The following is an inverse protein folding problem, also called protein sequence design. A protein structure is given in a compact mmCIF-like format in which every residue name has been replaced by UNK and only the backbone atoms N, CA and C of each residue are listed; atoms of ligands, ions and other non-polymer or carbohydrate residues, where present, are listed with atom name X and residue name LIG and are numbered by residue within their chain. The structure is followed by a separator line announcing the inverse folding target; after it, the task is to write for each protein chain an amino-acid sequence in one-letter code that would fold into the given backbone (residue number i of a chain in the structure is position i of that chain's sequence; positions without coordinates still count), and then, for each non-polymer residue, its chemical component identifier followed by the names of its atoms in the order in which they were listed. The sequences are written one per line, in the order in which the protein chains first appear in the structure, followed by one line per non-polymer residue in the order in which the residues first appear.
data_IF_709656235559
#
_entry.id   IF_709656235559
#
_cell.length_a   1.000
_cell.length_b   1.000
_cell.length_c   1.000
_cell.angle_alpha   90.00
_cell.angle_beta   90.00
_cell.angle_gamma   90.00
#
_symmetry.space_group_name_H-M   'P 1'
#
loop_
_entity.id
_entity.type
_entity.pdbx_description
1 polymer ?
#
# COMPACT_ATOMS: atom_id res chain seq x y z
N UNK A 1 -26.33 55.09 67.42
CA UNK A 1 -27.31 55.90 65.74
C UNK A 1 -26.45 55.44 64.58
N UNK A 2 -25.13 54.56 64.46
CA UNK A 2 -24.35 53.94 62.63
C UNK A 2 -24.41 52.64 62.63
N UNK A 3 -25.34 52.10 62.82
CA UNK A 3 -25.38 50.81 62.42
C UNK A 3 -26.16 50.64 61.14
N UNK A 4 -26.30 51.56 60.65
CA UNK A 4 -27.50 51.59 59.40
C UNK A 4 -26.73 52.11 57.97
N UNK A 5 -25.77 52.41 57.88
CA UNK A 5 -24.46 52.41 56.28
C UNK A 5 -23.90 51.54 55.86
N UNK A 6 -23.54 50.32 56.17
CA UNK A 6 -22.88 49.44 55.70
C UNK A 6 -23.66 48.86 54.53
N UNK A 7 -25.00 49.22 54.06
CA UNK A 7 -25.37 48.36 52.70
C UNK A 7 -25.33 48.34 51.58
N UNK A 8 -24.95 50.58 51.43
CA UNK A 8 -25.64 50.94 50.04
C UNK A 8 -23.72 51.18 49.31
N UNK A 9 -22.84 50.58 49.65
CA UNK A 9 -21.36 50.77 49.23
C UNK A 9 -20.45 49.69 48.42
N UNK A 10 -20.81 48.54 48.33
CA UNK A 10 -20.22 47.51 48.21
C UNK A 10 -21.10 46.72 46.43
N UNK A 11 -21.85 47.57 46.10
CA UNK A 11 -21.79 47.68 44.62
C UNK A 11 -21.23 48.48 43.27
N UNK A 12 -20.47 49.08 43.80
CA UNK A 12 -19.40 49.92 42.75
C UNK A 12 -18.28 49.70 42.81
N UNK A 13 -17.40 48.65 43.04
CA UNK A 13 -16.42 48.11 43.14
C UNK A 13 -15.85 47.15 42.42
N UNK A 14 -16.60 46.01 41.73
CA UNK A 14 -16.73 45.29 41.08
C UNK A 14 -16.91 45.48 39.71
N UNK A 15 -17.19 46.25 39.18
CA UNK A 15 -17.05 46.87 37.70
C UNK A 15 -15.85 47.09 36.82
N UNK A 16 -15.16 47.80 37.83
CA UNK A 16 -13.98 47.88 36.98
C UNK A 16 -12.63 47.08 37.20
N UNK A 17 -12.47 46.22 37.89
CA UNK A 17 -11.59 45.04 37.24
C UNK A 17 -12.15 43.87 36.21
N UNK A 18 -13.20 43.92 36.25
CA UNK A 18 -13.60 42.76 34.78
C UNK A 18 -13.68 43.03 33.07
N UNK A 19 -13.33 44.38 33.19
CA UNK A 19 -13.03 44.88 31.09
C UNK A 19 -11.81 44.80 30.79
N UNK A 20 -10.99 44.31 31.73
CA UNK A 20 -9.38 44.21 31.52
C UNK A 20 -8.73 43.05 31.67
N UNK A 21 -9.83 42.21 31.23
CA UNK A 21 -9.17 40.51 31.66
C UNK A 21 -10.27 39.66 30.21
N UNK A 22 -10.95 40.99 29.79
CA UNK A 22 -11.78 39.86 28.43
C UNK A 22 -11.53 40.49 27.31
N UNK A 23 -10.25 40.99 26.86
CA UNK A 23 -9.64 41.30 25.39
C UNK A 23 -8.14 40.67 25.34
N UNK A 24 -8.03 39.50 25.94
CA UNK A 24 -7.23 38.23 25.46
C UNK A 24 -7.65 37.08 24.95
N UNK A 25 -8.75 37.17 24.74
CA UNK A 25 -9.66 35.69 24.50
C UNK A 25 -9.91 35.50 22.75
N UNK A 26 -9.32 36.22 22.35
CA UNK A 26 -8.86 36.07 20.62
C UNK A 26 -9.30 34.46 20.61
N UNK A 27 -10.15 34.13 20.73
CA UNK A 27 -10.66 32.76 20.08
C UNK A 27 -9.23 32.09 19.04
N UNK A 28 -8.83 30.94 20.13
CA UNK A 28 -7.74 29.66 19.04
C UNK A 28 -9.12 29.09 18.27
N UNK A 29 -9.70 28.91 17.42
CA UNK A 29 -10.65 28.70 16.79
C UNK A 29 -9.36 27.88 15.57
N UNK A 30 -9.10 26.77 16.08
CA UNK A 30 -8.59 25.18 15.14
C UNK A 30 -9.42 25.51 14.21
N UNK A 31 -8.43 26.26 12.98
CA UNK A 31 -9.01 26.08 11.03
C UNK A 31 -9.70 24.67 11.37
N UNK A 32 -11.18 24.78 10.74
CA UNK A 32 -11.85 23.67 10.40
C UNK A 32 -11.03 23.73 8.85
N UNK A 33 -10.42 22.46 8.52
CA UNK A 33 -10.25 21.54 7.55
C UNK A 33 -10.99 21.76 6.40
N UNK A 34 -10.07 22.51 5.46
CA UNK A 34 -11.02 23.13 4.26
C UNK A 34 -12.01 21.92 3.44
N UNK A 35 -12.90 21.95 2.90
CA UNK A 35 -13.05 20.26 1.90
C UNK A 35 -12.67 20.01 1.24
N UNK A 36 -11.24 20.41 0.76
CA UNK A 36 -9.87 19.90 -0.63
C UNK A 36 -9.18 19.04 0.40
N UNK A 37 -9.11 19.52 2.14
CA UNK A 37 -8.32 18.90 3.36
C UNK A 37 -9.18 17.90 3.40
N UNK A 38 -10.06 17.47 3.30
CA UNK A 38 -11.08 16.86 4.17
C UNK A 38 -10.58 15.52 2.99
N UNK A 39 -11.38 15.76 1.69
CA UNK A 39 -11.11 14.67 0.51
C UNK A 39 -9.85 14.17 0.65
N UNK A 40 -8.98 15.06 0.51
CA UNK A 40 -7.32 14.39 0.54
C UNK A 40 -6.70 13.36 1.57
N UNK A 41 -7.78 13.80 2.79
CA UNK A 41 -7.55 12.92 4.16
C UNK A 41 -8.41 11.52 4.08
N UNK A 42 -9.64 12.05 3.07
CA UNK A 42 -10.70 10.54 3.20
C UNK A 42 -9.74 9.97 1.80
N UNK A 43 -9.05 10.21 1.17
CA UNK A 43 -8.49 9.58 0.21
C UNK A 43 -7.48 9.16 0.41
N UNK A 44 -6.29 9.33 1.28
CA UNK A 44 -5.29 8.52 2.31
C UNK A 44 -6.06 7.49 3.27
N UNK A 45 -7.11 8.12 3.83
CA UNK A 45 -7.59 7.23 4.83
C UNK A 45 -7.96 5.54 3.83
N UNK A 46 -8.63 5.76 3.08
CA UNK A 46 -9.40 4.41 2.11
C UNK A 46 -7.11 3.84 1.17
N UNK A 47 -6.38 4.77 1.52
CA UNK A 47 -4.85 3.95 0.73
C UNK A 47 -4.31 3.40 2.12
N UNK A 48 -4.67 3.88 3.41
CA UNK A 48 -4.28 3.41 4.66
C UNK A 48 -4.79 1.99 4.93
N UNK A 49 -6.10 2.17 5.09
CA UNK A 49 -6.99 0.71 5.11
C UNK A 49 -6.70 -0.47 4.04
N UNK A 50 -6.15 0.20 2.77
CA UNK A 50 -5.58 -0.80 1.93
C UNK A 50 -4.47 -1.66 2.16
N UNK A 51 -3.64 -0.47 2.72
CA UNK A 51 -2.25 -0.61 3.12
C UNK A 51 -2.08 -1.58 4.57
N UNK A 52 -3.09 -1.74 5.22
CA UNK A 52 -3.51 -2.26 6.99
C UNK A 52 -3.34 -3.44 6.16
N UNK A 53 -4.20 -4.05 5.35
CA UNK A 53 -4.55 -5.25 5.38
C UNK A 53 -3.14 -6.19 4.30
N UNK A 54 -2.30 -5.57 3.91
CA UNK A 54 -1.17 -6.33 3.55
C UNK A 54 -0.30 -6.17 4.66
N UNK A 55 -0.02 -5.24 5.77
CA UNK A 55 0.71 -5.11 7.02
C UNK A 55 0.29 -6.38 7.76
N UNK A 56 -1.12 -6.41 8.08
CA UNK A 56 -1.62 -7.68 8.64
C UNK A 56 -0.87 -9.22 8.54
N UNK A 57 -0.78 -9.21 7.18
CA UNK A 57 -0.14 -10.51 6.72
C UNK A 57 1.26 -10.21 6.80
N UNK A 58 1.96 -9.68 7.38
CA UNK A 58 3.02 -9.70 7.47
C UNK A 58 3.70 -9.94 9.38
N UNK A 59 2.39 -10.04 10.22
CA UNK A 59 2.63 -10.47 11.49
C UNK A 59 3.70 -9.68 11.93
N UNK A 60 3.86 -8.45 12.14
CA UNK A 60 4.94 -7.84 12.84
C UNK A 60 4.27 -7.84 14.34
N UNK A 61 5.32 -7.51 15.54
CA UNK A 61 5.49 -7.72 16.50
C UNK A 61 4.91 -6.25 17.00
N UNK A 62 5.87 -5.06 16.58
CA UNK A 62 5.93 -3.97 16.63
C UNK A 62 5.04 -2.92 16.08
N UNK A 63 3.60 -2.30 17.32
CA UNK A 63 2.75 -1.98 16.39
C UNK A 63 2.97 -0.70 15.79
N UNK A 64 4.02 0.13 16.37
CA UNK A 64 5.08 1.30 15.68
C UNK A 64 4.76 1.04 14.59
N UNK A 65 5.84 -0.12 14.46
CA UNK A 65 6.28 -0.66 12.97
C UNK A 65 5.47 -0.71 11.96
N UNK A 66 4.42 -1.40 12.73
CA UNK A 66 3.28 -1.96 11.36
C UNK A 66 2.73 -0.48 11.21
N UNK A 67 2.70 0.14 11.66
CA UNK A 67 2.14 1.78 11.72
C UNK A 67 2.65 2.87 10.92
N UNK A 68 4.29 2.46 10.97
CA UNK A 68 5.25 3.10 9.97
C UNK A 68 4.79 2.18 8.48
N UNK A 69 5.30 1.29 8.39
CA UNK A 69 4.90 -0.02 6.92
C UNK A 69 3.68 0.47 6.64
N UNK A 70 2.40 0.46 6.97
CA UNK A 70 1.05 1.23 6.25
C UNK A 70 1.36 2.38 5.96
N UNK A 71 1.72 3.25 6.81
CA UNK A 71 2.06 4.43 5.92
C UNK A 71 2.60 4.99 4.72
N UNK A 72 3.89 4.04 4.58
CA UNK A 72 5.11 4.29 3.68
C UNK A 72 4.43 3.55 2.40
N UNK A 73 3.92 2.28 2.76
CA UNK A 73 2.81 1.57 1.36
C UNK A 73 1.57 2.81 0.80
N UNK A 74 0.71 3.12 1.85
CA UNK A 74 -0.27 4.21 1.67
C UNK A 74 0.12 5.62 1.09
N UNK A 75 1.11 5.81 0.95
CA UNK A 75 2.11 7.02 1.12
C UNK A 75 2.52 6.70 -0.57
N UNK A 76 2.79 5.51 -0.83
CA UNK A 76 3.58 5.18 -2.43
C UNK A 76 2.45 4.94 -3.13
N UNK A 77 0.98 4.34 -2.78
CA UNK A 77 -0.33 4.62 -3.08
C UNK A 77 -0.44 5.84 -3.52
N UNK A 78 -0.87 6.84 -2.72
CA UNK A 78 -0.61 8.35 -3.17
C UNK A 78 0.04 8.61 -4.39
N UNK A 79 1.32 8.23 -4.22
CA UNK A 79 2.25 9.18 -4.76
C UNK A 79 2.47 8.34 -6.40
N UNK A 80 1.82 7.12 -6.43
CA UNK A 80 1.75 6.42 -7.99
C UNK A 80 0.29 7.02 -8.34
N UNK A 81 -0.79 7.15 -7.69
CA UNK A 81 -1.69 8.03 -8.36
C UNK A 81 -1.57 9.15 -9.00
N UNK A 82 -1.04 10.25 -8.11
CA UNK A 82 -0.45 11.06 -8.73
C UNK A 82 -0.37 11.34 -10.10
N UNK A 83 0.92 10.82 -10.20
CA UNK A 83 1.81 10.05 -11.12
C UNK A 83 0.92 10.35 -12.10
N UNK A 84 0.20 8.58 -11.99
CA UNK A 84 -0.66 8.34 -13.22
C UNK A 84 -1.80 9.14 -13.69
N UNK A 85 -2.51 9.86 -12.84
CA UNK A 85 -3.06 11.02 -12.56
C UNK A 85 -3.10 12.15 -14.14
N UNK A 86 -1.77 12.39 -13.62
CA UNK A 86 -1.11 13.49 -14.11
C UNK A 86 -0.67 13.29 -16.05
N UNK A 87 -0.95 12.14 -16.67
CA UNK A 87 -0.76 11.14 -17.54
C UNK A 87 0.21 9.79 -17.74
N UNK A 88 0.66 9.96 -18.57
CA UNK A 88 1.79 8.50 -18.48
C UNK A 88 3.15 9.19 -17.74
N UNK A 89 3.30 8.41 -16.54
CA UNK A 89 4.46 8.71 -15.79
C UNK A 89 6.01 8.98 -16.46
N UNK A 90 6.72 9.71 -16.18
CA UNK A 90 7.96 9.82 -16.77
C UNK A 90 8.64 8.54 -16.25
N UNK A 91 9.47 7.66 -17.09
CA UNK A 91 10.22 6.65 -16.71
C UNK A 91 11.40 6.89 -15.12
N UNK A 92 12.12 8.01 -15.62
CA UNK A 92 12.87 8.89 -14.40
C UNK A 92 11.81 9.08 -13.09
N UNK A 93 10.88 9.69 -13.05
CA UNK A 93 9.86 9.84 -12.30
C UNK A 93 9.55 8.23 -11.29
N UNK A 94 9.20 7.40 -12.31
CA UNK A 94 8.92 6.50 -11.67
C UNK A 94 9.80 5.31 -10.96
N UNK A 95 11.14 5.28 -11.79
CA UNK A 95 12.20 4.74 -11.21
C UNK A 95 12.61 5.36 -10.07
N UNK A 96 12.47 6.50 -9.79
CA UNK A 96 13.03 7.59 -8.64
C UNK A 96 12.02 7.23 -7.02
N UNK A 97 10.75 6.96 -7.28
CA UNK A 97 9.56 6.66 -6.43
C UNK A 97 10.04 5.26 -6.21
N UNK A 98 9.96 4.60 -6.77
CA UNK A 98 10.84 3.03 -6.76
C UNK A 98 11.65 2.61 -5.76
N UNK A 99 12.50 3.35 -6.29
CA UNK A 99 13.61 3.07 -5.24
C UNK A 99 13.85 3.28 -3.85
N UNK A 100 13.20 4.64 -3.45
CA UNK A 100 12.98 5.31 -2.19
C UNK A 100 11.99 4.23 -2.05
N UNK A 101 10.70 4.05 -2.16
CA UNK A 101 9.85 3.24 -1.80
C UNK A 101 10.43 1.99 -1.05
N UNK A 102 11.10 0.74 -1.93
CA UNK A 102 12.14 -0.22 -1.98
C UNK A 102 13.25 0.23 -0.26
N UNK A 103 13.83 1.22 -0.88
CA UNK A 103 14.96 1.40 0.31
C UNK A 103 14.29 1.49 1.34
N UNK A 104 13.47 2.38 1.84
CA UNK A 104 12.48 2.80 3.11
C UNK A 104 11.67 1.83 3.56
N UNK A 105 11.34 0.71 2.96
CA UNK A 105 10.86 -0.85 3.34
C UNK A 105 12.20 -1.71 4.15
N UNK A 106 13.53 -1.96 2.98
CA UNK A 106 13.96 -2.47 2.88
C UNK A 106 15.15 -1.69 4.30
N UNK A 107 15.05 -0.84 5.15
CA UNK A 107 15.67 0.00 6.37
C UNK A 107 14.79 -0.67 7.30
N UNK A 108 13.46 -1.30 7.13
CA UNK A 108 12.98 -1.49 8.28
C UNK A 108 12.72 -2.91 8.25
N UNK A 109 12.40 -3.33 7.47
CA UNK A 109 11.83 -5.15 7.09
C UNK A 109 13.17 -5.97 6.80
N UNK A 110 12.91 -7.25 7.19
CA UNK A 110 13.66 -8.26 6.40
C UNK A 110 13.32 -8.27 4.89
N UNK A 111 14.76 -8.77 3.77
CA UNK A 111 14.15 -9.26 2.70
C UNK A 111 12.74 -9.94 2.42
N UNK A 112 12.50 -11.04 3.27
CA UNK A 112 11.36 -11.67 2.83
C UNK A 112 9.99 -10.97 3.24
N UNK A 113 10.20 -9.98 4.18
CA UNK A 113 8.75 -9.19 4.36
C UNK A 113 8.51 -8.19 3.23
N UNK A 114 10.11 -7.47 2.93
CA UNK A 114 9.56 -6.43 1.60
C UNK A 114 8.91 -7.00 0.51
N UNK A 115 9.67 -8.60 -0.03
CA UNK A 115 8.85 -9.30 -0.61
C UNK A 115 7.06 -9.87 -0.42
N UNK A 116 6.72 -9.80 0.92
CA UNK A 116 5.39 -10.14 1.00
C UNK A 116 5.02 -8.44 0.86
N UNK A 117 5.14 -7.35 1.17
CA UNK A 117 4.69 -6.19 0.98
C UNK A 117 4.35 -6.26 -0.41
N UNK A 118 5.55 -6.55 -1.44
CA UNK A 118 5.81 -6.42 -3.22
C UNK A 118 4.70 -7.25 -3.48
N UNK A 119 4.44 -8.40 -3.00
CA UNK A 119 3.01 -9.36 -3.16
C UNK A 119 1.69 -8.52 -2.74
N UNK A 120 1.90 -8.31 -1.80
CA UNK A 120 0.40 -7.72 -1.29
C UNK A 120 0.08 -7.07 -2.17
N UNK A 121 1.00 -5.60 -2.54
CA UNK A 121 0.64 -4.79 -3.45
C UNK A 121 0.20 -5.18 -5.44
N UNK A 122 1.04 -6.64 -5.63
CA UNK A 122 0.16 -7.10 -6.30
C UNK A 122 -0.75 -8.33 -6.50
N UNK A 123 -1.00 -8.59 -5.65
CA UNK A 123 -2.38 -9.64 -5.21
C UNK A 123 -1.93 -11.02 -5.39
N UNK A 124 -0.56 -11.09 -4.77
CA UNK A 124 -0.02 -12.59 -4.52
C UNK A 124 0.78 -13.09 -5.80
N UNK A 125 0.69 -12.26 -7.12
CA UNK A 125 0.42 -13.17 -8.67
C UNK A 125 1.65 -13.69 -8.67
N UNK A 126 2.84 -13.26 -7.80
CA UNK A 126 4.26 -13.89 -8.10
C UNK A 126 3.65 -15.64 -7.26
N UNK A 127 3.65 -15.74 -6.58
CA UNK A 127 3.30 -17.14 -5.39
C UNK A 127 2.36 -17.67 -5.85
N UNK A 128 1.49 -16.80 -6.57
CA UNK A 128 0.07 -17.78 -7.03
C UNK A 128 0.57 -18.43 -8.35
N UNK A 129 1.20 -17.77 -9.25
CA UNK A 129 1.53 -17.91 -10.64
C UNK A 129 2.64 -19.33 -10.86
N UNK A 130 3.57 -19.14 -9.59
CA UNK A 130 4.74 -19.65 -9.77
C UNK A 130 4.49 -21.28 -9.06
N UNK A 131 3.15 -21.37 -8.27
CA UNK A 131 2.79 -22.80 -7.55
C UNK A 131 1.98 -23.06 -8.89
N UNK A 132 0.90 -22.41 -9.63
CA UNK A 132 0.56 -22.75 -11.02
C UNK A 132 1.23 -23.43 -11.68
N UNK A 133 2.97 -22.96 -12.12
CA UNK A 133 3.74 -23.67 -12.80
C UNK A 133 4.00 -24.94 -12.84
N UNK A 134 4.45 -24.63 -11.30
CA UNK A 134 5.17 -26.24 -10.35
C UNK A 134 3.90 -27.08 -10.61
N UNK A 135 2.55 -27.10 -10.28
CA UNK A 135 1.44 -28.29 -10.33
C UNK A 135 1.13 -28.22 -11.42
N UNK A 136 1.17 -27.78 -13.25
CA UNK A 136 1.18 -27.85 -14.33
C UNK A 136 2.66 -28.78 -14.50
N UNK A 137 3.48 -28.22 -14.40
CA UNK A 137 4.68 -29.36 -15.04
C UNK A 137 5.50 -29.72 -13.55
N UNK A 138 5.19 -30.67 -13.08
CA UNK A 138 5.73 -31.70 -11.72
C UNK A 138 7.42 -32.00 -12.45
N UNK A 139 7.64 -31.95 -13.84
CA UNK A 139 8.69 -32.82 -13.79
C UNK A 139 9.97 -31.36 -14.34
N UNK A 140 9.50 -30.07 -14.34
CA UNK A 140 10.37 -29.12 -15.09
C UNK A 140 11.91 -29.15 -14.01
N UNK A 141 12.95 -28.73 -14.54
CA UNK A 141 14.40 -28.93 -13.71
C UNK A 141 14.47 -27.62 -13.30
N UNK A 142 15.52 -26.92 -12.14
CA UNK A 142 15.91 -26.36 -11.58
C UNK A 142 15.90 -24.92 -12.14
N UNK A 143 16.50 -25.31 -13.08
CA UNK A 143 17.11 -24.32 -13.88
C UNK A 143 15.57 -23.23 -14.98
N UNK A 144 15.22 -23.91 -14.90
CA UNK A 144 13.12 -23.60 -15.58
C UNK A 144 12.67 -23.27 -14.91
N UNK A 145 12.70 -23.82 -12.77
CA UNK A 145 11.98 -23.22 -12.00
C UNK A 145 12.72 -21.80 -11.23
N UNK A 146 13.74 -21.25 -11.54
CA UNK A 146 14.70 -20.39 -11.37
C UNK A 146 14.18 -19.71 -12.80
N UNK A 147 14.25 -19.83 -13.74
CA UNK A 147 13.79 -18.91 -14.95
C UNK A 147 12.64 -18.50 -14.45
N UNK A 148 11.04 -19.33 -14.59
CA UNK A 148 9.78 -19.12 -14.31
C UNK A 148 9.86 -18.08 -12.89
N UNK A 149 10.63 -17.98 -11.69
CA UNK A 149 10.38 -17.41 -10.86
C UNK A 149 11.07 -16.21 -10.83
N UNK A 150 12.26 -15.89 -11.53
CA UNK A 150 13.09 -14.91 -11.41
C UNK A 150 12.36 -13.96 -12.43
N UNK A 151 11.74 -14.48 -13.80
CA UNK A 151 11.16 -13.81 -14.34
C UNK A 151 9.50 -13.36 -13.72
N UNK A 152 9.01 -13.96 -12.86
CA UNK A 152 7.84 -13.37 -12.03
C UNK A 152 8.00 -12.20 -11.20
N UNK A 153 9.61 -12.48 -10.43
CA UNK A 153 10.01 -11.76 -9.67
C UNK A 153 10.14 -10.28 -10.54
N UNK A 154 10.89 -10.11 -11.37
CA UNK A 154 11.42 -8.85 -12.51
C UNK A 154 9.80 -8.80 -12.59
N UNK A 155 8.09 -9.21 -12.98
CA UNK A 155 7.57 -8.17 -13.33
C UNK A 155 6.69 -7.59 -12.35
N UNK A 156 6.89 -8.27 -11.27
CA UNK A 156 6.18 -7.85 -9.60
C UNK A 156 7.00 -6.13 -9.26
N UNK A 157 8.24 -6.39 -9.79
CA UNK A 157 8.66 -4.74 -9.67
C UNK A 157 8.13 -4.16 -10.38
N UNK A 158 7.54 -4.05 -11.90
CA UNK A 158 7.23 -3.26 -12.64
C UNK A 158 5.63 -3.39 -12.57
N UNK A 159 4.79 -4.21 -12.02
CA UNK A 159 3.04 -4.17 -11.70
C UNK A 159 3.12 -2.92 -10.43
N UNK A 160 4.36 -3.55 -9.74
CA UNK A 160 4.00 -2.31 -8.24
C UNK A 160 3.62 -0.75 -8.64
N UNK A 161 4.36 -0.81 -9.55
CA UNK A 161 4.47 0.58 -9.75
C UNK A 161 3.31 0.78 -11.02
N UNK A 162 2.74 -0.19 -11.53
CA UNK A 162 1.41 0.53 -12.12
C UNK A 162 0.35 1.02 -12.01
N UNK A 163 -0.55 1.97 -12.30
CA UNK A 163 -1.66 2.94 -11.55
C UNK A 163 -2.90 2.16 -11.32
N UNK A 164 -3.07 1.16 -11.79
CA UNK A 164 -4.50 0.14 -12.01
C UNK A 164 -4.18 -1.18 -11.96
N UNK A 165 -5.49 -1.80 -11.13
CA UNK A 165 -5.31 -3.51 -11.21
C UNK A 165 -5.27 -4.09 -12.60
N UNK A 166 -6.12 -3.44 -13.42
CA UNK A 166 -5.63 -3.75 -14.87
C UNK A 166 -4.45 -3.85 -15.18
N UNK A 167 -3.79 -2.72 -15.09
CA UNK A 167 -2.40 -2.60 -15.66
C UNK A 167 -1.48 -3.41 -15.21
N UNK A 168 -1.47 -3.64 -13.65
CA UNK A 168 -0.72 -4.74 -13.35
C UNK A 168 -0.78 -5.82 -13.84
N UNK A 169 -2.38 -6.56 -13.62
CA UNK A 169 -2.36 -7.58 -14.48
C UNK A 169 -1.73 -8.00 -16.35
N UNK A 170 -1.74 -6.74 -16.54
CA UNK A 170 -1.08 -6.52 -17.82
C UNK A 170 0.09 -6.55 -17.67
N UNK A 171 0.83 -6.10 -16.49
CA UNK A 171 2.38 -6.62 -16.64
C UNK A 171 2.41 -7.96 -16.61
N UNK A 172 1.96 -8.78 -15.68
CA UNK A 172 2.18 -10.61 -15.15
C UNK A 172 1.80 -10.73 -16.65
N UNK A 173 0.74 -10.29 -17.42
CA UNK A 173 0.39 -11.11 -18.52
C UNK A 173 1.31 -10.94 -19.89
N UNK A 174 1.82 -10.09 -19.65
CA UNK A 174 3.30 -10.04 -20.76
C UNK A 174 4.54 -11.12 -20.75
N UNK A 175 4.44 -10.96 -19.37
CA UNK A 175 5.82 -11.72 -18.26
C UNK A 175 5.35 -13.53 -18.41
N UNK A 176 4.14 -13.86 -18.63
CA UNK A 176 3.43 -14.85 -18.43
C UNK A 176 3.37 -15.98 -20.35
N UNK A 177 3.26 -14.85 -20.83
CA UNK A 177 3.67 -14.80 -21.95
C UNK A 177 5.21 -15.32 -22.81
N UNK A 178 6.34 -14.13 -22.35
CA UNK A 178 7.36 -14.86 -22.06
C UNK A 178 7.68 -16.23 -21.72
N UNK A 179 7.49 -16.22 -20.52
CA UNK A 179 7.79 -17.90 -19.98
C UNK A 179 6.91 -19.10 -20.52
N UNK A 180 6.00 -18.65 -21.31
CA UNK A 180 5.09 -19.61 -22.07
C UNK A 180 6.20 -20.27 -23.43
N UNK A 181 6.35 -18.94 -23.72
CA UNK A 181 7.70 -18.72 -24.91
C UNK A 181 9.03 -19.51 -25.33
N UNK A 182 9.62 -19.07 -23.22
CA UNK A 182 10.77 -20.28 -22.83
C UNK A 182 10.66 -21.43 -22.79
N UNK A 183 9.46 -22.07 -22.28
CA UNK A 183 8.82 -23.51 -21.82
C UNK A 183 9.04 -24.11 -23.21
N UNK A 184 8.25 -23.19 -24.26
CA UNK A 184 7.77 -24.28 -25.73
C UNK A 184 9.65 -24.36 -26.02
N UNK A 185 10.18 -23.36 -26.10
CA UNK A 185 11.38 -23.28 -27.05
C UNK A 185 12.79 -24.66 -26.06
N UNK A 186 12.24 -24.58 -24.76
CA UNK A 186 13.09 -25.78 -23.97
C UNK A 186 12.03 -27.03 -24.03
N UNK A 187 11.60 -27.10 -25.77
CA UNK A 187 10.44 -28.72 -26.10
C UNK A 187 9.18 -28.83 -25.08
N UNK A 188 9.03 -28.05 -23.97
CA UNK A 188 7.55 -28.55 -23.15
C UNK A 188 6.98 -28.29 -24.15
N UNK A 189 5.59 -29.16 -23.79
CA UNK A 189 4.27 -29.32 -24.54
C UNK A 189 3.62 -28.15 -23.56
N UNK A 190 3.06 -26.83 -23.38
CA UNK A 190 2.20 -26.63 -22.72
C UNK A 190 0.82 -26.84 -22.57
N UNK A 191 0.55 -27.60 -23.70
CA UNK A 191 -1.06 -27.86 -24.34
C UNK A 191 -1.37 -28.92 -23.72
N UNK A 192 -0.37 -29.84 -23.64
CA UNK A 192 -0.32 -31.12 -23.39
C UNK A 192 -0.64 -31.41 -22.01
N UNK A 193 0.33 -30.26 -20.78
CA UNK A 193 0.46 -30.38 -19.84
C UNK A 193 -0.55 -29.96 -18.86
N UNK A 194 -1.01 -28.89 -19.94
CA UNK A 194 -2.72 -28.52 -18.91
C UNK A 194 -3.52 -29.32 -19.48
N UNK A 195 -3.27 -30.15 -19.96
CA UNK A 195 -4.70 -31.20 -20.23
C UNK A 195 -4.43 -32.44 -19.34
N UNK A 196 -3.29 -33.04 -19.00
CA UNK A 196 -2.89 -33.64 -17.96
C UNK A 196 -2.81 -33.23 -16.42
N UNK A 197 -2.88 -31.81 -16.51
CA UNK A 197 -2.96 -30.84 -15.02
C UNK A 197 -4.98 -30.91 -14.73
N UNK A 198 -5.32 -30.86 -15.78
CA UNK A 198 -6.97 -30.97 -15.72
C UNK A 198 -7.09 -32.16 -15.29
N UNK A 199 -6.76 -33.06 -15.62
CA UNK A 199 -7.29 -34.41 -15.55
C UNK A 199 -6.87 -34.85 -13.65
N UNK A 200 -5.47 -35.05 -13.78
CA UNK A 200 -4.88 -34.18 -12.29
C UNK A 200 -6.13 -34.54 -11.33
N UNK A 201 -6.21 -32.66 -11.53
CA UNK A 201 -7.09 -32.11 -10.76
C UNK A 201 -8.45 -32.59 -10.40
N UNK A 202 -9.16 -33.17 -11.76
CA UNK A 202 -10.32 -33.82 -11.28
C UNK A 202 -10.51 -34.84 -10.79
N UNK A 203 -9.36 -35.73 -10.95
CA UNK A 203 -9.53 -37.06 -10.46
C UNK A 203 -9.40 -36.79 -8.70
N UNK A 204 -8.73 -36.01 -8.30
CA UNK A 204 -8.28 -35.28 -6.79
C UNK A 204 -9.72 -34.83 -6.07
N UNK A 205 -10.39 -34.49 -7.39
CA UNK A 205 -11.89 -34.37 -6.61
C UNK A 205 -13.15 -35.26 -6.36
N UNK A 206 -12.48 -36.65 -6.74
CA UNK A 206 -13.45 -37.73 -6.58
C UNK A 206 -12.79 -38.52 -5.44
#
# INVERSE_FOLDING_TARGET
MALLLLVLNARATCFLAAAMLCALATSLRAAEPSAASAEAAAHLQVLSDRAAKIVDSLKLDDPELATRVRDEIAQQYLALGKLHDAGQPEPAALDALHRRFVARLAAQLTPAQVDQVKDGMTYGVVPITFDGYQQMLPEITDEQRHEIHAQLLEAREYAMDAGSSDAKHAVFGKYKGRINNYLSRAGIDLKQAEKEWAARRQAAKK
#
